data_IF_103361161106
#
_entry.id   IF_103361161106
#
_cell.length_a   1.000
_cell.length_b   1.000
_cell.length_c   1.000
_cell.angle_alpha   90.00
_cell.angle_beta   90.00
_cell.angle_gamma   90.00
#
_symmetry.space_group_name_H-M   'P 1'
#
loop_
_entity.id
_entity.type
_entity.pdbx_description
1 polymer ?
#
# COMPACT_ATOMS: atom_id res chain seq x y z
N UNK A 1 -21.69 7.00 11.67
CA UNK A 1 -21.11 6.70 10.01
C UNK A 1 -20.23 7.45 9.47
N UNK A 2 -19.96 8.39 10.23
CA UNK A 2 -18.66 9.29 9.43
C UNK A 2 -17.08 8.91 9.62
N UNK A 3 -17.02 8.18 10.85
CA UNK A 3 -15.22 7.46 10.48
C UNK A 3 -15.22 6.46 10.24
N UNK A 4 -15.95 5.55 9.72
CA UNK A 4 -15.84 4.55 8.91
C UNK A 4 -15.61 4.90 7.56
N UNK A 5 -16.07 5.72 6.84
CA UNK A 5 -15.66 6.50 5.38
C UNK A 5 -14.73 6.97 5.20
N UNK A 6 -14.32 7.76 6.47
CA UNK A 6 -13.02 8.63 6.39
C UNK A 6 -11.77 7.87 6.74
N UNK A 7 -12.17 6.39 7.29
CA UNK A 7 -11.24 5.46 7.19
C UNK A 7 -10.90 4.50 5.56
N UNK A 8 -11.65 4.14 5.28
CA UNK A 8 -12.02 3.84 4.16
C UNK A 8 -11.88 4.88 2.78
N UNK A 9 -11.62 6.40 3.21
CA UNK A 9 -11.29 6.89 2.00
C UNK A 9 -9.45 7.00 2.07
N UNK A 10 -8.89 7.13 3.38
CA UNK A 10 -7.57 6.91 3.45
C UNK A 10 -6.79 5.96 3.27
N UNK A 11 -7.77 4.56 3.93
CA UNK A 11 -7.23 2.91 3.67
C UNK A 11 -6.56 3.63 1.68
N UNK A 12 -8.40 3.81 0.73
CA UNK A 12 -8.22 3.56 -0.60
C UNK A 12 -6.85 4.64 -1.45
N UNK A 13 -6.26 5.87 -0.13
CA UNK A 13 -5.21 6.84 -0.74
C UNK A 13 -4.33 6.27 -0.16
N UNK A 14 -4.24 5.41 0.54
CA UNK A 14 -3.47 4.79 0.88
C UNK A 14 -2.81 3.40 0.05
N UNK A 15 -3.56 2.75 -0.36
CA UNK A 15 -3.30 1.69 -1.33
C UNK A 15 -3.09 1.77 -2.92
N UNK A 16 -3.62 2.92 -3.47
CA UNK A 16 -3.39 3.87 -4.63
C UNK A 16 -1.91 4.15 -4.50
N UNK A 17 -1.44 4.98 -3.34
CA UNK A 17 0.12 5.18 -3.22
C UNK A 17 1.29 4.25 -3.10
N UNK A 18 0.46 3.39 -2.46
CA UNK A 18 1.68 2.01 -3.03
C UNK A 18 1.76 0.95 -3.84
N UNK A 19 0.31 1.02 -4.94
CA UNK A 19 -0.01 0.40 -5.75
C UNK A 19 0.92 1.53 -6.97
N UNK A 20 1.32 2.98 -6.97
CA UNK A 20 2.04 4.15 -8.01
C UNK A 20 3.56 3.16 -7.77
N UNK A 21 3.98 3.47 -6.05
CA UNK A 21 5.32 3.06 -6.07
C UNK A 21 5.84 1.43 -6.28
N UNK A 22 4.80 0.90 -6.28
CA UNK A 22 5.35 -1.01 -6.81
C UNK A 22 5.16 -0.44 -8.48
N UNK A 23 4.75 0.45 -9.40
CA UNK A 23 4.63 0.52 -10.71
C UNK A 23 6.02 1.12 -10.97
N UNK A 24 5.97 2.34 -10.17
CA UNK A 24 7.46 2.60 -10.58
C UNK A 24 8.74 2.46 -10.59
N UNK A 25 8.95 0.93 -9.53
CA UNK A 25 9.66 0.37 -9.09
C UNK A 25 9.66 -0.46 -10.23
N UNK A 26 8.72 -1.60 -10.88
CA UNK A 26 8.77 -2.22 -11.65
C UNK A 26 8.88 -1.44 -13.14
N UNK A 27 8.89 -0.46 -13.83
CA UNK A 27 8.92 0.31 -14.80
C UNK A 27 10.73 0.35 -14.80
N UNK A 28 10.83 0.85 -13.59
CA UNK A 28 12.77 0.60 -13.77
C UNK A 28 13.42 -1.05 -13.71
N UNK A 29 12.78 -2.03 -13.87
CA UNK A 29 13.27 -3.30 -14.06
C UNK A 29 13.33 -3.37 -15.87
N UNK A 30 14.28 -3.55 -16.32
CA UNK A 30 14.08 -4.04 -17.68
C UNK A 30 14.84 -5.26 -18.20
N UNK A 31 14.83 -6.07 -19.02
CA UNK A 31 14.94 -6.94 -19.74
C UNK A 31 16.50 -6.52 -20.07
N UNK A 32 17.51 -6.90 -19.57
CA UNK A 32 18.81 -6.54 -20.00
C UNK A 32 19.65 -8.15 -19.97
N UNK A 33 20.39 -8.18 -20.98
CA UNK A 33 21.65 -9.49 -21.21
C UNK A 33 22.42 -9.30 -20.15
N UNK A 34 22.56 -8.36 -19.38
CA UNK A 34 23.74 -8.33 -18.57
C UNK A 34 23.26 -8.38 -17.26
N UNK A 35 23.98 -8.73 -16.67
CA UNK A 35 23.79 -9.24 -14.37
C UNK A 35 23.47 -8.02 -14.02
N UNK A 36 22.08 -6.83 -13.72
CA UNK A 36 21.94 -5.75 -13.27
C UNK A 36 21.48 -5.83 -11.73
N UNK A 37 22.18 -5.29 -10.50
CA UNK A 37 21.65 -5.17 -9.46
C UNK A 37 20.93 -4.33 -9.02
N UNK A 38 19.31 -5.24 -8.76
CA UNK A 38 18.02 -4.14 -8.77
C UNK A 38 18.15 -3.86 -7.30
N UNK A 39 18.55 -2.49 -6.90
CA UNK A 39 18.06 -1.79 -5.11
C UNK A 39 16.91 -1.38 -5.51
N UNK A 40 16.15 -2.29 -3.98
CA UNK A 40 14.82 -1.17 -4.05
C UNK A 40 15.10 0.36 -3.60
N UNK A 41 14.00 1.05 -4.46
CA UNK A 41 14.32 2.41 -4.49
C UNK A 41 12.98 2.80 -3.31
N UNK A 42 12.28 2.07 -3.78
CA UNK A 42 11.22 2.93 -2.42
C UNK A 42 10.63 1.87 -1.34
N UNK A 43 11.59 0.80 -1.14
CA UNK A 43 11.07 -0.15 -0.01
C UNK A 43 11.11 0.32 1.13
N UNK A 44 11.65 1.13 1.50
CA UNK A 44 10.67 1.89 2.95
C UNK A 44 9.33 2.01 3.02
N UNK A 45 9.24 3.17 1.72
CA UNK A 45 7.94 3.96 1.71
C UNK A 45 6.97 2.76 1.30
N UNK A 46 6.55 2.28 0.61
CA UNK A 46 6.29 0.66 0.70
C UNK A 46 5.91 -0.14 1.43
N UNK A 47 7.00 -0.52 2.47
CA UNK A 47 6.96 -1.06 4.04
C UNK A 47 6.02 0.11 4.95
N UNK A 48 6.01 1.49 4.67
CA UNK A 48 4.84 1.96 5.60
C UNK A 48 3.88 1.86 4.84
N UNK A 49 3.40 1.96 3.92
CA UNK A 49 2.40 2.29 3.29
C UNK A 49 1.90 0.61 3.23
N UNK A 50 2.12 -0.38 3.38
CA UNK A 50 1.77 -1.62 3.43
C UNK A 50 1.13 -2.14 5.02
N UNK A 51 2.14 -0.99 6.35
CA UNK A 51 1.52 -1.66 7.04
C UNK A 51 0.32 -0.29 7.83
N UNK A 52 0.47 0.75 7.08
CA UNK A 52 -0.53 1.46 7.53
C UNK A 52 -1.84 0.96 6.55
N UNK A 53 -2.07 0.36 5.69
CA UNK A 53 -3.29 -0.41 5.24
C UNK A 53 -3.22 -1.88 5.50
N UNK A 54 -2.48 -2.29 6.29
CA UNK A 54 -2.41 -3.28 7.47
C UNK A 54 -3.55 -3.26 8.58
N UNK A 55 -3.17 -1.73 8.99
CA UNK A 55 -3.62 -0.98 10.45
C UNK A 55 -5.21 -0.58 10.18
N UNK A 56 -4.96 0.05 8.94
CA UNK A 56 -6.58 0.55 8.45
C UNK A 56 -7.78 -0.60 8.31
N UNK A 57 -7.37 -1.88 7.48
CA UNK A 57 -8.04 -2.57 7.05
C UNK A 57 -8.13 -3.17 8.19
N UNK A 58 -7.63 -3.84 9.81
CA UNK A 58 -7.85 -4.13 10.79
C UNK A 58 -9.03 -3.44 11.34
N UNK A 59 -9.02 -2.18 11.64
CA UNK A 59 -9.79 -1.43 11.85
C UNK A 59 -11.28 -1.68 11.51
N UNK A 60 -11.24 -1.48 9.58
CA UNK A 60 -12.75 -1.36 9.34
C UNK A 60 -13.44 -2.89 9.20
N UNK A 61 -12.11 -3.94 9.84
CA UNK A 61 -12.83 -5.40 10.23
C UNK A 61 -13.45 -5.44 11.94
N UNK A 62 -12.92 -4.77 12.15
CA UNK A 62 -13.10 -4.56 13.97
C UNK A 62 -14.36 -3.71 13.89
N UNK A 63 -14.70 -2.82 13.16
CA UNK A 63 -16.22 -1.82 13.20
C UNK A 63 -16.93 -2.87 12.40
N UNK A 64 -17.10 -3.82 11.64
CA UNK A 64 -18.03 -4.61 10.78
C UNK A 64 -18.41 -5.99 12.08
N UNK A 65 -17.51 -6.03 12.21
CA UNK A 65 -17.98 -7.28 13.53
C UNK A 65 -18.63 -6.67 14.86
N UNK A 66 -18.28 -5.38 14.92
CA UNK A 66 -19.40 -4.79 16.21
C UNK A 66 -20.56 -4.27 15.59
N UNK A 67 -20.85 -4.12 14.39
CA UNK A 67 -22.14 -3.48 13.83
C UNK A 67 -23.13 -5.04 13.35
N UNK A 68 -22.45 -6.12 13.65
CA UNK A 68 -23.45 -7.41 13.74
C UNK A 68 -23.54 -7.47 14.91
#
# INVERSE_FOLDING_TARGET
MSNRIEILEEYRRANSQLATLKRQESENVHSSSETVRIEPRYGDEMNDLTNKCAQLDMILEAMAASED
#
